data_IF_931326795130
#
_entry.id   IF_931326795130
#
_cell.length_a   1.000
_cell.length_b   1.000
_cell.length_c   1.000
_cell.angle_alpha   90.00
_cell.angle_beta   90.00
_cell.angle_gamma   90.00
#
_symmetry.space_group_name_H-M   'P 1'
#
loop_
_entity.id
_entity.type
_entity.pdbx_description
1 polymer ?
#
# COMPACT_ATOMS: atom_id res chain seq x y z
N UNK A 1 24.38 8.64 -9.77
CA UNK A 1 22.90 8.68 -10.13
C UNK A 1 22.43 9.14 -11.50
N UNK A 2 21.40 8.52 -12.25
CA UNK A 2 21.68 9.43 -13.90
C UNK A 2 20.87 10.63 -13.20
N UNK A 3 20.64 11.69 -14.29
CA UNK A 3 20.20 12.49 -14.16
C UNK A 3 18.91 12.00 -14.60
N UNK A 4 17.43 12.13 -13.62
CA UNK A 4 16.10 11.11 -14.71
C UNK A 4 15.71 12.13 -15.19
N UNK A 5 16.08 13.58 -15.17
CA UNK A 5 15.93 14.37 -15.96
C UNK A 5 16.16 14.51 -17.72
N UNK A 6 17.06 13.37 -17.67
CA UNK A 6 18.10 13.42 -18.92
C UNK A 6 17.39 11.97 -19.67
N UNK A 7 16.73 11.41 -19.19
CA UNK A 7 16.06 10.16 -18.82
C UNK A 7 15.17 10.38 -20.69
N UNK A 8 15.07 10.11 -21.92
CA UNK A 8 14.42 10.51 -22.92
C UNK A 8 13.35 9.10 -23.06
N UNK A 9 14.06 8.07 -22.26
CA UNK A 9 13.08 6.71 -22.58
C UNK A 9 11.89 6.91 -21.13
N UNK A 10 12.12 7.79 -20.97
CA UNK A 10 10.30 8.17 -19.95
C UNK A 10 9.36 8.64 -20.73
N UNK A 11 8.28 8.00 -20.81
CA UNK A 11 7.00 8.43 -20.98
C UNK A 11 6.25 9.40 -20.35
N UNK A 12 6.04 10.45 -21.25
CA UNK A 12 5.43 11.95 -20.68
C UNK A 12 4.06 11.14 -19.39
N UNK A 13 3.63 10.06 -19.51
CA UNK A 13 2.56 9.47 -18.74
C UNK A 13 3.27 9.44 -16.78
N UNK A 14 4.64 8.83 -17.42
CA UNK A 14 5.84 8.41 -15.74
C UNK A 14 6.23 9.97 -15.20
N UNK A 15 6.76 10.73 -16.28
CA UNK A 15 6.67 12.11 -15.79
C UNK A 15 5.83 12.82 -15.26
N UNK A 16 4.82 12.88 -15.90
CA UNK A 16 3.29 13.59 -15.05
C UNK A 16 2.90 12.45 -13.85
N UNK A 17 3.02 11.50 -13.59
CA UNK A 17 3.00 10.60 -12.76
C UNK A 17 3.55 10.95 -11.11
N UNK A 18 5.04 11.02 -11.78
CA UNK A 18 6.56 11.41 -10.79
C UNK A 18 6.17 12.59 -9.98
N UNK A 19 5.65 13.36 -11.26
CA UNK A 19 5.51 15.38 -10.52
C UNK A 19 4.34 15.22 -9.57
N UNK A 20 3.48 14.16 -10.10
CA UNK A 20 2.26 14.21 -9.03
C UNK A 20 2.37 13.91 -7.53
N UNK A 21 3.12 12.23 -7.54
CA UNK A 21 3.96 12.01 -6.71
C UNK A 21 5.01 12.91 -5.83
N UNK A 22 5.68 13.66 -6.44
CA UNK A 22 6.36 14.68 -5.66
C UNK A 22 5.99 15.59 -5.05
N UNK A 23 5.02 16.48 -5.63
CA UNK A 23 3.65 17.09 -5.30
C UNK A 23 3.16 16.88 -3.95
N UNK A 24 2.85 15.32 -4.16
CA UNK A 24 1.94 14.83 -2.82
C UNK A 24 3.15 14.63 -2.00
N UNK A 25 4.47 14.10 -2.04
CA UNK A 25 5.04 13.66 -1.00
C UNK A 25 5.39 15.41 -0.19
N UNK A 26 5.54 15.80 -1.27
CA UNK A 26 6.28 17.23 -0.37
C UNK A 26 5.18 18.52 0.71
N UNK A 27 4.25 18.26 0.00
CA UNK A 27 3.00 19.07 0.43
C UNK A 27 2.02 18.12 1.10
N UNK A 28 2.12 17.29 1.36
CA UNK A 28 0.87 16.13 2.37
C UNK A 28 1.51 15.49 3.03
N UNK A 29 2.42 14.08 2.22
CA UNK A 29 3.43 13.59 3.48
C UNK A 29 4.34 14.01 4.21
N UNK A 30 5.47 14.72 3.92
CA UNK A 30 6.35 15.37 4.40
C UNK A 30 5.96 16.11 5.48
N UNK A 31 4.34 17.45 5.79
CA UNK A 31 4.50 18.12 6.87
C UNK A 31 3.57 16.52 7.82
N UNK A 32 2.81 15.77 6.94
CA UNK A 32 2.13 14.77 8.12
C UNK A 32 3.12 14.09 8.64
N UNK A 33 3.98 13.36 8.05
CA UNK A 33 4.86 12.78 8.87
C UNK A 33 5.71 13.16 9.87
N UNK A 34 6.12 14.50 9.49
CA UNK A 34 6.95 15.14 10.74
C UNK A 34 5.86 15.93 11.89
N UNK A 35 4.56 16.23 11.81
CA UNK A 35 3.52 15.73 12.63
C UNK A 35 3.15 14.51 13.75
N UNK A 36 3.00 13.47 12.98
CA UNK A 36 2.96 12.18 13.13
C UNK A 36 4.47 11.96 14.09
N UNK A 37 5.40 11.91 14.15
CA UNK A 37 6.40 11.42 14.16
C UNK A 37 6.72 12.35 15.44
N UNK A 38 6.29 13.11 15.72
CA UNK A 38 5.80 14.48 16.94
C UNK A 38 5.21 13.76 18.15
N UNK A 39 4.46 13.03 17.65
CA UNK A 39 3.19 12.50 18.54
C UNK A 39 3.90 11.96 19.89
N UNK A 40 3.59 11.94 21.16
CA UNK A 40 3.82 11.26 22.22
C UNK A 40 3.51 9.71 22.41
N UNK A 41 2.23 9.59 21.97
CA UNK A 41 1.64 8.64 22.14
C UNK A 41 0.98 7.98 20.91
N UNK A 42 1.16 7.00 20.74
CA UNK A 42 0.93 5.85 19.47
C UNK A 42 -0.26 6.16 19.46
N UNK A 43 -1.40 5.65 20.46
CA UNK A 43 -2.97 5.78 20.00
C UNK A 43 -3.13 7.50 19.22
N UNK A 44 -2.52 8.62 19.05
CA UNK A 44 -2.80 9.53 19.20
C UNK A 44 -2.62 9.44 17.34
N UNK A 45 -1.63 8.39 16.96
CA UNK A 45 -1.31 8.55 15.45
C UNK A 45 -2.80 8.00 14.68
N UNK A 46 -4.03 6.76 15.15
CA UNK A 46 -4.66 6.23 14.61
C UNK A 46 -5.65 6.87 15.26
N UNK A 47 -6.12 7.98 16.18
CA UNK A 47 -7.12 8.40 16.94
C UNK A 47 -7.92 9.38 15.42
N UNK A 48 -9.33 8.81 15.98
CA UNK A 48 -10.09 9.83 14.33
C UNK A 48 -9.71 11.60 14.40
N UNK A 49 -9.69 11.88 13.28
CA UNK A 49 -9.70 12.82 12.87
C UNK A 49 -7.72 13.14 12.78
N UNK A 50 -6.65 12.22 13.37
CA UNK A 50 -5.36 12.23 13.12
C UNK A 50 -4.93 12.31 11.22
N UNK A 51 -3.68 13.34 11.14
CA UNK A 51 -3.63 13.71 9.73
C UNK A 51 -3.45 12.41 8.72
N UNK A 52 -2.98 11.22 9.82
CA UNK A 52 -2.84 10.01 8.56
C UNK A 52 -3.41 9.17 8.08
N UNK A 53 -5.02 9.70 8.46
CA UNK A 53 -6.71 9.45 7.54
C UNK A 53 -6.46 10.33 6.48
N UNK A 54 -5.91 11.80 5.79
CA UNK A 54 -6.07 12.60 5.58
C UNK A 54 -4.81 12.44 4.30
N UNK A 55 -4.09 11.89 4.84
CA UNK A 55 -2.97 10.81 3.93
C UNK A 55 -3.19 10.03 3.12
N UNK A 56 -4.06 9.27 3.84
CA UNK A 56 -4.04 7.75 3.09
C UNK A 56 -5.51 8.04 2.18
N UNK A 57 -6.68 9.12 2.57
CA UNK A 57 -7.78 9.70 2.07
C UNK A 57 -7.06 10.00 0.58
N UNK A 58 -6.04 11.04 0.59
CA UNK A 58 -5.32 11.22 -0.44
C UNK A 58 -4.61 10.86 -1.67
N UNK A 59 -3.80 9.86 -0.88
CA UNK A 59 -3.27 9.04 -1.42
C UNK A 59 -4.36 7.98 -2.90
N UNK A 60 -5.19 7.83 -2.13
CA UNK A 60 -6.34 6.91 -2.55
C UNK A 60 -7.47 7.97 -3.70
N UNK A 61 -7.73 9.32 -3.61
CA UNK A 61 -8.43 9.86 -4.36
C UNK A 61 -7.58 9.84 -5.99
N UNK A 62 -5.66 10.68 -5.45
CA UNK A 62 -4.87 10.28 -6.40
C UNK A 62 -4.73 8.86 -7.95
N UNK A 63 -5.85 7.71 -6.81
CA UNK A 63 -5.55 6.25 -7.51
C UNK A 63 -4.43 5.59 -7.07
N UNK A 64 -3.17 5.99 -6.58
CA UNK A 64 -1.80 5.56 -6.86
C UNK A 64 -1.88 4.32 -5.51
N UNK A 65 -3.04 3.76 -4.88
CA UNK A 65 -3.46 2.10 -4.71
C UNK A 65 -3.23 1.29 -5.35
N UNK A 66 -3.89 1.71 -6.67
CA UNK A 66 -4.46 0.87 -7.90
C UNK A 66 -3.47 0.70 -9.06
N UNK A 67 -2.11 1.42 -8.67
CA UNK A 67 -1.26 1.12 -9.78
C UNK A 67 -0.49 -0.26 -10.07
N UNK A 68 -0.41 -1.08 -8.39
CA UNK A 68 -0.10 -2.34 -8.63
C UNK A 68 -1.20 -3.43 -8.81
N UNK A 69 -2.68 -2.98 -9.03
CA UNK A 69 -3.91 -3.86 -9.20
C UNK A 69 -3.84 -4.04 -10.81
N UNK A 70 -4.38 -5.38 -11.57
CA UNK A 70 -5.07 -5.43 -13.34
C UNK A 70 -5.81 -4.98 -13.18
N UNK A 71 -6.61 -4.21 -14.57
CA UNK A 71 -8.01 -3.72 -14.92
C UNK A 71 -8.81 -5.14 -14.44
N UNK A 72 -8.75 -6.14 -14.48
CA UNK A 72 -9.86 -6.97 -14.15
C UNK A 72 -10.36 -6.57 -12.46
N UNK A 73 -9.25 -5.96 -11.71
CA UNK A 73 -9.99 -5.54 -10.45
C UNK A 73 -10.43 -4.28 -9.93
N UNK A 74 -10.09 -3.48 -11.52
CA UNK A 74 -10.38 -2.13 -11.26
C UNK A 74 -9.03 -1.35 -11.40
N UNK A 75 -7.88 -1.54 -11.19
CA UNK A 75 -6.39 -1.39 -11.12
C UNK A 75 -6.31 -0.81 -12.80
N UNK A 76 -4.90 -0.51 -12.58
CA UNK A 76 -4.47 0.14 -14.14
C UNK A 76 -2.74 -0.10 -14.10
N UNK A 77 -2.55 -1.22 -13.83
CA UNK A 77 -0.97 -2.04 -14.10
C UNK A 77 -0.45 -2.04 -15.30
N UNK A 78 -1.39 -2.75 -16.01
CA UNK A 78 -1.19 -2.42 -18.13
C UNK A 78 -1.22 -1.59 -18.52
N UNK A 79 -1.93 -0.59 -17.93
CA UNK A 79 -1.41 0.76 -19.02
C UNK A 79 -0.48 1.46 -18.61
N UNK A 80 0.08 0.80 -17.58
CA UNK A 80 1.48 1.80 -17.09
C UNK A 80 2.75 1.45 -17.40
N UNK A 81 3.59 2.59 -17.78
CA UNK A 81 5.05 2.25 -18.12
C UNK A 81 5.68 1.98 -16.66
N UNK A 82 6.42 0.55 -16.86
CA UNK A 82 7.06 0.05 -15.91
C UNK A 82 8.16 0.84 -14.82
N UNK A 83 7.84 1.79 -15.05
CA UNK A 83 9.31 2.98 -14.61
C UNK A 83 8.62 3.48 -14.09
N UNK A 84 7.27 3.91 -14.13
CA UNK A 84 6.34 4.68 -12.60
C UNK A 84 6.13 4.31 -11.47
N UNK A 85 6.36 3.23 -11.33
CA UNK A 85 6.62 2.73 -9.90
C UNK A 85 7.67 2.61 -9.49
N UNK A 86 8.85 3.04 -9.80
CA UNK A 86 9.97 2.98 -9.20
C UNK A 86 10.21 4.28 -8.74
N UNK A 87 9.52 5.33 -9.92
CA UNK A 87 9.77 6.69 -9.49
C UNK A 87 8.77 7.34 -8.17
N UNK A 88 7.21 6.70 -8.43
CA UNK A 88 6.14 7.05 -7.42
C UNK A 88 6.72 6.89 -6.28
N UNK A 89 7.41 5.80 -6.15
CA UNK A 89 8.09 5.07 -4.94
C UNK A 89 9.31 5.60 -4.12
N UNK A 90 9.98 6.27 -5.20
CA UNK A 90 11.02 7.13 -4.67
C UNK A 90 11.10 8.34 -4.53
N UNK A 91 9.83 9.19 -5.18
CA UNK A 91 9.66 10.20 -4.54
C UNK A 91 8.56 10.19 -3.41
N UNK A 92 7.80 9.22 -2.81
CA UNK A 92 7.21 9.47 -2.17
C UNK A 92 7.82 9.16 -0.39
N UNK A 93 9.06 7.81 -0.82
CA UNK A 93 10.37 7.72 0.28
C UNK A 93 11.09 8.45 0.14
N UNK A 94 11.18 9.93 -0.81
CA UNK A 94 12.08 10.84 -0.79
C UNK A 94 11.15 11.85 0.44
N UNK A 95 9.73 11.94 0.39
CA UNK A 95 9.28 12.72 1.28
C UNK A 95 9.03 12.46 2.63
N UNK A 96 8.69 10.52 2.97
CA UNK A 96 8.35 10.13 4.16
C UNK A 96 8.49 8.73 3.84
N UNK A 97 9.71 7.89 4.48
CA UNK A 97 9.53 6.66 4.41
C UNK A 97 8.66 6.01 5.29
N UNK A 98 8.51 6.28 5.80
CA UNK A 98 7.35 5.47 7.14
C UNK A 98 6.25 5.57 6.74
N UNK A 99 5.40 6.58 6.34
CA UNK A 99 4.02 7.29 5.49
C UNK A 99 4.14 5.89 3.79
N UNK A 100 5.68 6.21 3.26
CA UNK A 100 5.51 5.51 1.84
C UNK A 100 5.53 3.64 2.27
N UNK A 101 6.12 3.31 3.20
CA UNK A 101 6.13 1.98 3.21
C UNK A 101 4.24 1.49 4.18
N UNK A 102 3.77 2.67 5.12
CA UNK A 102 2.83 2.41 5.48
C UNK A 102 1.59 2.24 3.86
N UNK A 103 1.72 3.50 3.62
CA UNK A 103 1.15 3.02 2.12
C UNK A 103 0.88 1.67 1.47
N UNK A 104 2.25 1.63 0.79
CA UNK A 104 2.39 0.62 0.11
C UNK A 104 1.69 -0.81 1.00
N UNK A 105 1.87 -1.11 2.32
CA UNK A 105 2.16 -2.29 2.63
C UNK A 105 0.16 -2.16 3.91
N UNK A 106 -0.19 -1.44 3.32
CA UNK A 106 -2.01 -1.67 3.22
C UNK A 106 -2.53 -1.88 2.28
N UNK A 107 -2.00 -2.11 0.78
CA UNK A 107 -2.51 -2.71 -0.54
C UNK A 107 -1.65 -4.03 -0.40
N UNK A 108 -0.53 -4.48 0.53
CA UNK A 108 -0.13 -5.94 -0.36
C UNK A 108 -0.93 -7.20 0.36
N UNK A 109 -1.80 -7.16 1.02
CA UNK A 109 -2.24 -8.35 1.61
C UNK A 109 -3.08 -8.13 0.14
N UNK A 110 -4.07 -7.88 -0.50
CA UNK A 110 -4.89 -7.58 -1.43
C UNK A 110 -3.98 -7.75 -2.74
N UNK A 111 -2.76 -7.60 -3.35
CA UNK A 111 -2.09 -7.79 -3.87
C UNK A 111 -1.78 -9.36 -3.82
N UNK A 112 -1.77 -10.23 -2.59
CA UNK A 112 -1.96 -11.66 -2.61
C UNK A 112 -2.98 -11.87 -2.54
N UNK A 113 -4.08 -11.54 -2.39
CA UNK A 113 -5.24 -11.98 -2.90
C UNK A 113 -5.67 -12.24 -4.26
N UNK A 114 -5.21 -11.27 -5.10
CA UNK A 114 -5.35 -10.91 -6.10
C UNK A 114 -4.71 -12.43 -7.31
N UNK A 115 -3.96 -13.26 -6.54
CA UNK A 115 -3.34 -14.61 -7.11
C UNK A 115 -4.20 -15.90 -6.58
N UNK A 116 -5.28 -15.56 -5.92
CA UNK A 116 -6.20 -16.24 -5.46
C UNK A 116 -6.72 -16.84 -6.67
N UNK A 117 -7.23 -18.25 -6.80
CA UNK A 117 -8.51 -18.38 -7.35
C UNK A 117 -10.07 -18.57 -6.83
N UNK A 118 -9.76 -18.16 -5.10
CA UNK A 118 -11.29 -17.80 -4.67
C UNK A 118 -11.96 -16.82 -4.96
N UNK A 119 -13.16 -16.93 -5.18
CA UNK A 119 -14.15 -15.56 -5.61
C UNK A 119 -14.05 -14.92 -5.10
N UNK A 120 -14.62 -14.99 -2.94
CA UNK A 120 -14.56 -13.88 -1.98
C UNK A 120 -13.23 -12.96 -2.22
N UNK A 121 -11.95 -13.55 -2.65
CA UNK A 121 -10.54 -13.18 -2.06
C UNK A 121 -10.42 -12.11 -3.72
N UNK A 122 -11.23 -12.69 -4.61
CA UNK A 122 -11.57 -11.44 -5.59
C UNK A 122 -12.15 -10.37 -5.25
N UNK A 123 -13.49 -10.56 -5.12
CA UNK A 123 -14.10 -9.48 -4.49
C UNK A 123 -13.80 -8.55 -3.76
N UNK A 124 -13.05 -9.08 -2.51
CA UNK A 124 -12.16 -8.21 -2.03
C UNK A 124 -11.23 -7.21 -2.45
N UNK A 125 -10.60 -8.09 -3.30
CA UNK A 125 -9.66 -7.13 -4.12
C UNK A 125 -10.10 -5.82 -5.46
N UNK A 126 -11.22 -6.25 -5.56
CA UNK A 126 -12.25 -5.35 -6.10
C UNK A 126 -12.81 -4.08 -4.96
N UNK A 127 -12.99 -4.46 -4.10
CA UNK A 127 -13.66 -3.13 -3.17
C UNK A 127 -12.25 -2.77 -2.88
N UNK A 128 -11.39 -3.10 -2.66
CA UNK A 128 -10.20 -2.26 -2.32
C UNK A 128 -9.56 -1.51 -3.27
N UNK A 129 -9.77 -1.67 -4.20
CA UNK A 129 -9.43 -0.87 -5.88
C UNK A 129 -10.99 0.05 -5.77
N UNK A 130 -12.02 -0.23 -5.57
CA UNK A 130 -12.98 0.69 -5.36
C UNK A 130 -12.95 1.98 -4.64
N UNK A 131 -12.35 1.41 -3.25
CA UNK A 131 -12.25 2.06 -2.06
C UNK A 131 -11.25 3.29 -2.40
N UNK A 132 -12.15 4.62 -2.68
CA UNK A 132 -11.16 5.77 -3.09
C UNK A 132 -11.36 6.73 -1.41
N UNK A 133 -11.97 6.40 -0.59
CA UNK A 133 -11.93 7.09 1.12
C UNK A 133 -11.41 6.35 1.89
N UNK A 134 -10.18 5.38 1.96
CA UNK A 134 -9.18 4.88 2.54
C UNK A 134 -9.99 3.91 3.22
N UNK A 135 -11.16 3.36 3.48
CA UNK A 135 -11.22 3.00 4.69
C UNK A 135 -11.51 1.48 4.53
N UNK A 136 -10.86 0.69 3.34
CA UNK A 136 -9.90 -0.15 3.48
C UNK A 136 -8.28 -0.77 3.57
N UNK A 137 -8.10 -1.04 4.81
CA UNK A 137 -6.38 -1.09 5.10
C UNK A 137 -6.01 -1.96 5.51
N UNK A 138 -4.93 -2.81 4.50
CA UNK A 138 -4.65 -4.25 4.46
C UNK A 138 -3.47 -4.22 5.64
N UNK A 139 -2.91 -5.13 6.28
CA UNK A 139 -1.80 -5.33 7.27
C UNK A 139 -0.88 -6.53 6.77
N UNK A 140 0.35 -6.38 6.29
CA UNK A 140 1.25 -6.94 6.23
C UNK A 140 1.81 -7.75 7.47
N UNK A 141 1.27 -8.93 8.38
CA UNK A 141 1.68 -9.49 9.39
C UNK A 141 2.25 -10.57 9.81
N UNK A 142 3.44 -10.53 8.55
CA UNK A 142 4.78 -11.79 8.74
C UNK A 142 5.54 -12.25 9.88
N UNK A 143 6.01 -10.36 10.32
CA UNK A 143 7.49 -10.65 10.99
C UNK A 143 6.83 -11.03 12.76
N UNK A 144 7.51 -11.94 13.30
CA UNK A 144 7.29 -12.25 14.54
C UNK A 144 7.87 -12.09 15.52
N UNK A 145 8.41 -11.71 17.44
CA UNK A 145 9.49 -11.39 17.71
C UNK A 145 10.65 -11.97 17.77
N UNK A 146 10.44 -13.44 17.34
CA UNK A 146 11.95 -14.20 17.32
C UNK A 146 12.20 -14.65 15.83
N UNK A 147 11.29 -14.40 14.81
CA UNK A 147 11.28 -14.65 13.11
C UNK A 147 11.23 -13.54 12.21
N UNK A 148 12.59 -13.17 12.11
CA UNK A 148 12.24 -11.98 10.64
C UNK A 148 12.94 -12.72 9.66
N UNK A 149 14.15 -12.99 10.15
CA UNK A 149 15.07 -13.42 8.54
C UNK A 149 14.95 -14.80 8.31
N UNK A 150 14.40 -15.46 9.08
CA UNK A 150 14.08 -16.90 8.53
C UNK A 150 12.62 -17.27 8.90
N UNK A 151 11.82 -16.74 8.12
CA UNK A 151 10.21 -16.73 8.25
C UNK A 151 9.71 -18.35 7.86
N UNK A 152 10.32 -19.17 7.47
CA UNK A 152 9.74 -20.46 7.36
C UNK A 152 9.79 -21.33 8.35
N UNK A 153 10.28 -20.92 9.44
CA UNK A 153 10.33 -21.60 10.80
C UNK A 153 9.31 -21.12 11.81
N UNK A 154 8.50 -20.29 11.05
CA UNK A 154 7.19 -19.70 12.52
C UNK A 154 6.27 -20.41 12.51
N UNK A 155 5.93 -20.60 14.34
CA UNK A 155 5.34 -22.16 14.72
C UNK A 155 3.78 -21.42 14.66
N UNK A 156 3.59 -20.27 13.43
CA UNK A 156 2.02 -19.57 13.25
C UNK A 156 1.69 -20.41 12.17
N UNK A 157 2.76 -19.96 11.53
CA UNK A 157 2.70 -21.17 9.95
C UNK A 157 2.67 -22.43 9.77
N UNK A 158 2.65 -23.02 11.01
CA UNK A 158 2.34 -24.83 10.95
C UNK A 158 1.14 -25.00 10.35
N UNK A 159 0.72 -26.09 9.60
CA UNK A 159 0.32 -26.14 8.70
C UNK A 159 -1.32 -27.18 9.43
N UNK A 160 -1.28 -27.27 10.56
CA UNK A 160 -2.03 -28.06 11.87
C UNK A 160 -2.99 -27.24 11.99
N UNK A 161 -3.21 -26.02 11.90
CA UNK A 161 -4.21 -24.80 12.89
C UNK A 161 -5.47 -24.72 11.08
N UNK A 162 -4.32 -24.66 9.69
CA UNK A 162 -5.38 -24.20 8.97
C UNK A 162 -7.18 -25.13 8.65
N UNK A 163 -7.03 -26.58 9.03
CA UNK A 163 -8.04 -27.13 8.91
C UNK A 163 -9.21 -26.33 9.90
N UNK A 164 -9.04 -25.76 10.91
CA UNK A 164 -9.77 -25.01 12.26
C UNK A 164 -10.69 -24.04 11.56
N UNK A 165 -9.78 -22.84 10.82
CA UNK A 165 -10.20 -21.69 10.66
C UNK A 165 -11.71 -21.83 9.18
N UNK A 166 -11.09 -22.87 8.63
CA UNK A 166 -12.34 -22.88 7.66
C UNK A 166 -13.43 -23.18 8.11
N UNK A 167 -13.68 -23.77 9.43
CA UNK A 167 -14.89 -24.70 9.86
C UNK A 167 -15.82 -23.16 10.93
N UNK A 168 -14.58 -21.59 11.49
CA UNK A 168 -15.40 -20.78 12.43
C UNK A 168 -16.20 -19.86 11.56
N UNK A 169 -15.81 -19.54 10.02
CA UNK A 169 -16.81 -18.36 9.64
C UNK A 169 -18.05 -19.15 8.80
N UNK A 170 -18.46 -20.78 8.89
CA UNK A 170 -19.48 -20.82 8.09
C UNK A 170 -20.95 -21.35 9.51
N UNK A 171 -20.87 -20.61 10.81
CA UNK A 171 -21.97 -20.95 11.37
C UNK A 171 -22.53 -19.81 11.81
N UNK A 172 -23.05 -19.08 10.83
CA UNK A 172 -24.23 -18.34 11.41
C UNK A 172 -25.11 -18.42 10.38
#
# INVERSE_FOLDING_TARGET
MEYLELDTSLSDEAKAMSKTAEKFGMEVMRPAGIELDRLAEPEEVIADGSVLWDVIKQFRELGFHKTAFAKEFGGMREDMDPKTGPLVSEAMGYADAGLAVSLGASGFPFQMAAFSQEPELKDMVRAYCEDTEGKIIGCWAITEPDHGSVIAQQPTISASRSSEYSRAQFRT
#
